data_IF_207004913454
#
_entry.id   IF_207004913454
#
_cell.length_a   1.000
_cell.length_b   1.000
_cell.length_c   1.000
_cell.angle_alpha   90.00
_cell.angle_beta   90.00
_cell.angle_gamma   90.00
#
_symmetry.space_group_name_H-M   'P 1'
#
loop_
_entity.id
_entity.type
_entity.pdbx_description
1 polymer ?
#
# COMPACT_ATOMS: atom_id res chain seq x y z
N UNK A 1 5.14 19.57 -11.46
CA UNK A 1 6.07 18.69 -10.25
C UNK A 1 5.91 17.11 -10.74
N UNK A 2 5.84 16.60 -12.03
CA UNK A 2 5.95 15.21 -12.33
C UNK A 2 6.19 15.40 -13.92
N UNK A 3 7.03 16.46 -14.68
CA UNK A 3 7.59 16.92 -15.84
C UNK A 3 8.34 15.50 -16.31
N UNK A 4 9.07 14.66 -15.46
CA UNK A 4 10.16 13.69 -16.29
C UNK A 4 9.59 12.13 -16.52
N UNK A 5 7.95 11.92 -15.34
CA UNK A 5 7.38 10.97 -15.27
C UNK A 5 6.33 10.92 -17.10
N UNK A 6 6.76 9.69 -17.24
CA UNK A 6 5.49 8.80 -17.98
C UNK A 6 4.38 9.19 -17.47
N UNK A 7 3.27 9.68 -18.26
CA UNK A 7 1.71 9.70 -18.16
C UNK A 7 1.33 8.45 -16.70
N UNK A 8 2.00 7.19 -17.14
CA UNK A 8 1.24 6.15 -16.63
C UNK A 8 1.76 6.38 -15.13
N UNK A 9 3.20 6.59 -14.84
CA UNK A 9 3.30 7.28 -13.51
C UNK A 9 2.96 8.27 -13.01
N UNK A 10 2.76 8.95 -13.49
CA UNK A 10 2.00 10.29 -12.68
C UNK A 10 0.81 9.92 -12.39
N UNK A 11 0.06 9.02 -13.05
CA UNK A 11 -1.28 8.72 -12.48
C UNK A 11 -1.17 7.80 -11.79
N UNK A 12 -0.34 6.99 -11.36
CA UNK A 12 -0.53 5.99 -9.97
C UNK A 12 0.45 6.79 -8.93
N UNK A 13 1.26 7.83 -8.96
CA UNK A 13 1.26 8.93 -8.02
C UNK A 13 0.41 9.63 -7.80
N UNK A 14 -0.78 10.31 -8.25
CA UNK A 14 -1.63 10.99 -8.10
C UNK A 14 -3.08 9.87 -7.48
N UNK A 15 -2.36 8.69 -7.79
CA UNK A 15 -3.31 7.37 -7.28
C UNK A 15 -3.45 7.40 -6.02
N UNK A 16 -2.32 7.34 -5.91
CA UNK A 16 -1.68 7.32 -4.45
C UNK A 16 -2.18 8.19 -3.78
N UNK A 17 -2.25 9.41 -3.46
CA UNK A 17 -2.89 10.60 -2.73
C UNK A 17 -4.41 9.87 -2.19
N UNK A 18 -4.93 9.39 -3.19
CA UNK A 18 -6.18 8.40 -3.13
C UNK A 18 -6.27 7.38 -2.37
N UNK A 19 -5.17 6.71 -2.49
CA UNK A 19 -4.86 5.22 -1.17
C UNK A 19 -4.78 6.00 0.24
N UNK A 20 -3.96 6.82 0.35
CA UNK A 20 -3.64 7.39 1.40
C UNK A 20 -4.82 8.33 2.72
N UNK A 21 -5.57 8.41 1.48
CA UNK A 21 -6.78 9.29 1.87
C UNK A 21 -7.68 7.77 2.54
N UNK A 22 -8.05 6.54 1.58
CA UNK A 22 -8.89 5.74 1.93
C UNK A 22 -8.12 5.03 3.15
N UNK A 23 -7.17 4.88 3.70
CA UNK A 23 -6.38 4.33 4.38
C UNK A 23 -6.63 5.57 5.71
N UNK A 24 -6.51 6.52 5.81
CA UNK A 24 -7.03 7.75 6.62
C UNK A 24 -5.02 8.10 6.87
N UNK A 25 -4.53 7.48 6.40
CA UNK A 25 -2.69 8.04 6.34
C UNK A 25 -2.62 9.59 6.70
N UNK A 26 -1.58 10.40 7.38
CA UNK A 26 -1.40 11.14 7.78
C UNK A 26 -0.65 11.49 5.89
N UNK A 27 0.20 10.78 5.87
CA UNK A 27 1.25 10.75 4.83
C UNK A 27 1.33 9.59 3.62
N UNK A 28 1.50 10.30 2.59
CA UNK A 28 1.88 9.27 1.49
C UNK A 28 2.93 8.78 1.35
N UNK A 29 2.59 6.87 2.15
CA UNK A 29 4.31 6.38 2.05
C UNK A 29 4.06 5.49 0.73
N UNK A 30 5.66 4.71 0.89
CA UNK A 30 5.45 3.75 -0.06
C UNK A 30 4.51 2.58 -0.47
N UNK A 31 3.32 2.54 0.04
CA UNK A 31 2.34 1.39 0.32
C UNK A 31 1.37 2.19 -0.15
N UNK A 32 0.62 3.28 -0.44
CA UNK A 32 -0.24 3.84 -0.71
C UNK A 32 0.27 3.91 -2.72
N UNK A 33 1.55 3.87 -3.07
CA UNK A 33 1.89 4.19 -4.31
C UNK A 33 1.92 2.22 -5.04
N UNK A 34 2.11 1.59 -3.79
CA UNK A 34 1.88 -0.21 -4.43
C UNK A 34 0.72 -0.22 -4.68
N UNK A 35 -0.27 0.16 -3.58
CA UNK A 35 -1.72 0.14 -4.28
C UNK A 35 -2.25 0.40 -5.21
N UNK A 36 -1.77 1.74 -5.62
CA UNK A 36 -1.89 2.34 -6.60
C UNK A 36 -1.45 1.75 -7.77
N UNK A 37 -0.41 1.22 -7.98
CA UNK A 37 0.07 0.40 -8.99
C UNK A 37 -0.55 -1.02 -9.22
N UNK A 38 -1.17 -1.26 -8.11
CA UNK A 38 -2.05 -2.96 -8.21
C UNK A 38 -3.14 -2.94 -8.84
N UNK A 39 -3.64 -1.78 -9.27
CA UNK A 39 -5.24 -1.34 -9.71
C UNK A 39 -4.43 -0.71 -11.15
N UNK A 40 -3.42 -0.16 -11.45
CA UNK A 40 -3.44 0.00 -12.84
C UNK A 40 -3.12 -1.07 -13.73
N UNK A 41 -3.52 -0.03 -14.90
CA UNK A 41 -3.76 -1.23 -15.99
C UNK A 41 -2.44 -1.08 -17.02
N UNK A 42 -1.38 -0.29 -16.82
CA UNK A 42 -0.58 -0.73 -17.56
C UNK A 42 0.65 -1.42 -16.89
N UNK A 43 1.87 -1.13 -17.67
CA UNK A 43 3.16 -2.06 -17.04
C UNK A 43 3.36 -2.09 -15.71
N UNK A 44 2.85 -1.27 -14.58
CA UNK A 44 3.45 -1.44 -13.22
C UNK A 44 2.31 -2.10 -12.37
N UNK A 45 1.31 -2.36 -12.86
CA UNK A 45 0.21 -3.45 -12.66
C UNK A 45 0.19 -4.82 -13.24
N UNK A 46 1.01 -4.88 -14.53
CA UNK A 46 1.04 -6.05 -15.10
C UNK A 46 1.88 -7.19 -14.27
N UNK A 47 3.34 -6.24 -14.03
CA UNK A 47 4.20 -6.82 -13.19
C UNK A 47 3.63 -7.29 -11.87
N UNK A 48 2.92 -7.25 -11.38
CA UNK A 48 2.43 -7.06 -9.50
C UNK A 48 1.96 -7.93 -10.09
N UNK A 49 0.69 -8.04 -10.69
CA UNK A 49 -0.12 -9.37 -10.98
C UNK A 49 0.34 -10.82 -11.66
N UNK A 50 1.35 -10.21 -12.57
CA UNK A 50 2.09 -11.14 -12.62
C UNK A 50 3.00 -11.96 -11.59
N UNK A 51 3.62 -11.18 -11.09
CA UNK A 51 4.17 -11.51 -9.27
C UNK A 51 3.14 -11.90 -8.42
N UNK A 52 2.34 -12.10 -8.14
CA UNK A 52 1.32 -12.47 -7.82
C UNK A 52 0.34 -11.37 -6.49
N UNK A 53 0.78 -10.83 -6.38
CA UNK A 53 0.95 -9.26 -5.65
C UNK A 53 -0.22 -8.06 -6.26
N UNK A 54 -1.55 -9.01 -6.29
CA UNK A 54 -2.71 -7.95 -7.28
C UNK A 54 -2.82 -6.90 -5.56
N UNK A 55 -4.16 -6.25 -5.89
CA UNK A 55 -4.52 -5.45 -4.57
C UNK A 55 -5.18 -5.93 -3.48
N UNK A 56 -5.76 -7.28 -4.09
CA UNK A 56 -6.37 -7.60 -2.11
C UNK A 56 -5.17 -8.45 -1.73
N UNK A 57 -4.08 -9.22 -2.16
CA UNK A 57 -3.09 -9.55 -1.41
C UNK A 57 -2.05 -8.96 -0.53
N UNK A 58 -1.99 -7.26 -1.60
CA UNK A 58 -1.46 -6.16 -1.12
C UNK A 58 -2.18 -5.85 0.18
N UNK A 59 -3.58 -5.43 0.27
CA UNK A 59 -4.28 -5.21 0.83
C UNK A 59 -4.59 -6.23 2.69
N UNK A 60 -4.27 -7.67 2.19
CA UNK A 60 -4.46 -8.53 2.98
C UNK A 60 -3.19 -8.58 4.04
N UNK A 61 -1.85 -8.36 2.59
CA UNK A 61 -0.67 -8.38 4.01
C UNK A 61 -0.30 -7.19 4.82
N UNK A 62 -0.99 -5.96 4.32
CA UNK A 62 -0.55 -4.41 5.53
C UNK A 62 -2.02 -4.93 5.79
N UNK A 63 -2.59 -5.63 6.14
CA UNK A 63 -3.53 -5.46 7.34
C UNK A 63 -2.98 -6.98 8.36
N UNK A 64 -2.02 -7.52 7.80
CA UNK A 64 -1.43 -8.62 8.86
C UNK A 64 -0.25 -7.54 9.71
N UNK A 65 0.68 -7.06 8.47
CA UNK A 65 1.35 -6.16 9.36
C UNK A 65 1.68 -5.14 9.94
N UNK A 66 0.14 -4.42 9.77
CA UNK A 66 -0.93 -3.09 10.65
C UNK A 66 -1.57 -3.75 11.53
N UNK A 67 -1.96 -4.75 11.94
CA UNK A 67 -2.80 -5.34 12.95
C UNK A 67 -2.31 -4.19 14.16
N UNK A 68 -2.91 -3.76 15.33
CA UNK A 68 -2.83 -3.94 16.34
C UNK A 68 -2.10 -5.05 17.06
N UNK A 69 -0.75 -5.06 17.62
CA UNK A 69 -0.40 -6.13 18.25
C UNK A 69 -1.45 -6.58 19.29
N UNK A 70 -1.76 -7.91 19.25
CA UNK A 70 -2.50 -8.26 20.59
C UNK A 70 -2.13 -7.65 21.99
N UNK A 71 -3.23 -6.53 22.57
CA UNK A 71 -2.42 -6.25 23.38
C UNK A 71 -2.31 -7.14 24.71
N UNK A 72 -2.82 -8.47 24.77
CA UNK A 72 -3.00 -9.27 25.28
C UNK A 72 -1.99 -10.54 25.14
N UNK A 73 -1.79 -10.78 23.93
CA UNK A 73 -0.85 -11.46 23.19
C UNK A 73 0.85 -11.12 23.74
N UNK A 74 0.98 -9.32 23.76
CA UNK A 74 2.42 -8.81 23.93
C UNK A 74 2.34 -9.15 25.90
N UNK A 75 1.25 -8.22 26.71
CA UNK A 75 1.49 -8.71 28.18
C UNK A 75 1.85 -10.09 28.18
N UNK A 76 1.10 -11.12 27.86
CA UNK A 76 2.03 -12.00 28.50
C UNK A 76 2.81 -12.87 27.69
N UNK A 77 4.12 -11.93 27.12
CA UNK A 77 5.02 -11.95 26.62
C UNK A 77 6.25 -10.65 27.53
N UNK A 78 5.20 -10.51 28.46
CA UNK A 78 6.00 -9.19 29.37
C UNK A 78 6.26 -7.84 28.45
N UNK A 79 5.99 -7.87 27.28
CA UNK A 79 5.89 -6.52 26.85
C UNK A 79 4.86 -5.50 26.97
N UNK A 80 5.22 -3.87 27.46
CA UNK A 80 4.16 -2.66 27.81
C UNK A 80 4.18 -2.20 27.03
N UNK A 81 2.82 -1.62 26.59
CA UNK A 81 2.85 -0.56 25.34
C UNK A 81 2.66 0.74 25.99
#
# INVERSE_FOLDING_TARGET
MFERFTDEARQAVVRAQEQARALRAEKIEPVHLLLALAVDQGRGGHVLRAAGADHASIRSALARSGGALDADALAAVGIDL
#
